data_IF_765947112526
#
_entry.id   IF_765947112526
#
_cell.length_a   1.000
_cell.length_b   1.000
_cell.length_c   1.000
_cell.angle_alpha   90.00
_cell.angle_beta   90.00
_cell.angle_gamma   90.00
#
_symmetry.space_group_name_H-M   'P 1'
#
loop_
_entity.id
_entity.type
_entity.pdbx_description
1 polymer ?
#
# COMPACT_ATOMS: atom_id res chain seq x y z
N UNK A 1 -35.08 10.25 -31.86
CA UNK A 1 -34.58 10.96 -31.47
C UNK A 1 -34.74 10.94 -29.54
N UNK A 2 -34.81 10.17 -28.98
CA UNK A 2 -35.02 9.27 -27.69
C UNK A 2 -35.25 10.76 -26.24
N UNK A 3 -36.45 10.94 -26.50
CA UNK A 3 -37.14 11.57 -25.40
C UNK A 3 -37.23 11.03 -23.47
N UNK A 4 -36.72 9.54 -23.56
CA UNK A 4 -36.58 8.65 -22.37
C UNK A 4 -34.83 8.69 -22.07
N UNK A 5 -33.76 9.36 -22.64
CA UNK A 5 -33.50 8.92 -22.34
C UNK A 5 -32.36 10.52 -21.58
N UNK A 6 -33.72 11.59 -21.91
CA UNK A 6 -33.67 12.99 -21.07
C UNK A 6 -33.93 12.71 -20.07
N UNK A 7 -35.16 12.25 -19.68
CA UNK A 7 -35.76 11.68 -18.36
C UNK A 7 -34.76 11.03 -17.37
N UNK A 8 -34.52 9.99 -17.80
CA UNK A 8 -33.26 9.39 -16.99
C UNK A 8 -31.77 10.26 -16.54
N UNK A 9 -31.36 11.16 -17.48
CA UNK A 9 -30.49 12.00 -17.31
C UNK A 9 -30.86 12.83 -15.56
N UNK A 10 -31.87 13.28 -16.50
CA UNK A 10 -32.45 14.09 -15.06
C UNK A 10 -32.93 14.08 -13.77
N UNK A 11 -33.17 12.74 -13.66
CA UNK A 11 -33.43 11.75 -12.58
C UNK A 11 -31.73 11.41 -11.77
N UNK A 12 -30.82 11.14 -12.06
CA UNK A 12 -29.26 11.17 -12.13
C UNK A 12 -28.90 12.23 -11.38
N UNK A 13 -29.34 13.34 -11.83
CA UNK A 13 -28.56 14.85 -11.15
C UNK A 13 -29.33 15.31 -10.41
N UNK A 14 -30.59 14.98 -10.31
CA UNK A 14 -31.29 14.99 -8.98
C UNK A 14 -30.99 14.05 -7.60
N UNK A 15 -30.19 13.10 -8.35
CA UNK A 15 -30.59 11.92 -6.88
C UNK A 15 -29.02 12.36 -6.04
N UNK A 16 -28.00 12.98 -7.42
CA UNK A 16 -26.79 13.26 -6.66
C UNK A 16 -26.79 14.70 -5.88
N UNK A 17 -27.32 15.42 -5.97
CA UNK A 17 -27.83 16.88 -5.09
C UNK A 17 -28.63 16.62 -4.12
N UNK A 18 -29.71 15.74 -3.80
CA UNK A 18 -29.92 15.52 -2.68
C UNK A 18 -29.10 14.72 -1.42
N UNK A 19 -28.18 14.12 -2.21
CA UNK A 19 -27.70 13.34 -1.99
C UNK A 19 -26.40 14.34 -1.00
N UNK A 20 -25.95 15.06 -1.58
CA UNK A 20 -24.69 16.40 -1.14
C UNK A 20 -25.38 17.09 0.07
N UNK A 21 -26.63 17.76 -0.17
CA UNK A 21 -27.52 18.29 0.92
C UNK A 21 -27.75 17.46 1.97
N UNK A 22 -27.92 16.10 2.35
CA UNK A 22 -28.11 15.47 3.30
C UNK A 22 -26.41 14.95 3.65
N UNK A 23 -25.34 15.14 3.70
CA UNK A 23 -24.30 15.25 4.32
C UNK A 23 -23.79 16.44 4.44
N UNK A 24 -23.98 17.23 4.34
CA UNK A 24 -23.72 18.65 4.72
C UNK A 24 -24.76 19.42 5.71
N UNK A 25 -26.02 18.48 6.03
CA UNK A 25 -27.35 18.42 7.02
C UNK A 25 -26.42 18.09 8.20
N UNK A 26 -26.43 16.69 8.11
CA UNK A 26 -25.94 15.76 9.22
C UNK A 26 -24.34 16.18 9.71
N UNK A 27 -23.59 16.75 8.67
CA UNK A 27 -21.85 17.38 9.60
C UNK A 27 -22.85 18.67 10.30
N UNK A 28 -23.69 19.48 10.28
CA UNK A 28 -23.77 20.37 10.98
C UNK A 28 -24.46 20.16 11.78
N UNK A 29 -25.15 19.43 12.01
CA UNK A 29 -25.96 18.74 13.29
C UNK A 29 -25.06 17.91 14.50
N UNK A 30 -23.74 17.32 13.64
CA UNK A 30 -22.67 16.98 15.11
C UNK A 30 -22.12 18.21 15.01
N UNK A 31 -21.70 18.99 14.70
CA UNK A 31 -21.12 20.61 15.53
C UNK A 31 -22.01 21.13 16.50
N UNK A 32 -23.15 21.17 16.40
CA UNK A 32 -24.23 21.46 17.11
C UNK A 32 -24.12 21.07 18.47
N UNK A 33 -24.29 19.60 18.32
CA UNK A 33 -24.15 18.60 19.44
C UNK A 33 -23.04 19.15 20.26
N UNK A 34 -21.53 19.26 19.87
CA UNK A 34 -20.09 19.01 20.42
C UNK A 34 -20.34 20.23 21.37
N UNK A 35 -21.22 21.86 20.96
CA UNK A 35 -20.96 22.55 21.78
C UNK A 35 -21.49 23.00 23.21
N UNK A 36 -22.68 21.76 23.45
CA UNK A 36 -23.53 22.08 24.43
C UNK A 36 -23.06 21.53 25.37
N UNK A 37 -22.24 20.58 25.65
CA UNK A 37 -21.36 19.62 26.50
C UNK A 37 -20.45 20.82 27.12
N UNK A 38 -20.26 21.70 26.89
CA UNK A 38 -18.98 22.39 27.70
C UNK A 38 -19.19 23.25 28.75
N UNK A 39 -20.06 23.64 29.34
CA UNK A 39 -20.75 24.72 29.90
C UNK A 39 -21.03 24.73 31.83
N UNK A 40 -20.74 23.51 31.97
CA UNK A 40 -21.04 22.91 33.37
C UNK A 40 -20.04 22.04 33.82
N UNK A 41 -19.17 23.18 34.84
CA UNK A 41 -18.63 22.35 35.83
C UNK A 41 -16.71 23.25 35.49
N UNK A 42 -16.97 24.50 36.13
CA UNK A 42 -16.09 25.56 37.18
C UNK A 42 -16.57 25.97 38.70
N UNK A 43 -16.03 25.17 39.47
CA UNK A 43 -15.00 25.97 40.50
C UNK A 43 -14.58 24.25 41.43
N UNK A 44 -13.30 24.37 41.69
CA UNK A 44 -13.49 23.98 42.75
C UNK A 44 -11.62 23.13 42.81
N UNK A 45 -10.31 24.17 43.90
CA UNK A 45 -9.13 23.43 43.91
C UNK A 45 -7.84 23.50 43.66
N UNK A 46 -6.93 24.61 43.30
CA UNK A 46 -5.84 24.55 43.29
C UNK A 46 -5.44 23.93 44.17
N UNK A 47 -4.39 22.91 43.53
CA UNK A 47 -3.11 21.49 44.43
C UNK A 47 -2.16 21.51 43.34
N UNK A 48 -1.06 22.36 43.42
CA UNK A 48 -0.07 22.14 42.68
C UNK A 48 0.55 20.79 42.68
N UNK A 49 0.39 20.18 41.87
CA UNK A 49 1.47 18.57 41.32
C UNK A 49 2.13 19.17 39.96
N UNK A 50 3.60 19.22 40.18
CA UNK A 50 4.45 19.17 39.27
C UNK A 50 4.61 17.42 39.10
N UNK A 51 3.47 17.34 37.60
CA UNK A 51 3.41 16.63 37.00
C UNK A 51 4.21 16.37 35.72
N UNK A 52 5.30 16.00 35.72
CA UNK A 52 6.57 15.63 34.50
C UNK A 52 5.22 15.51 33.53
N UNK A 53 5.05 16.12 32.72
CA UNK A 53 4.58 16.18 31.01
C UNK A 53 5.55 15.30 30.70
N UNK A 54 5.86 13.95 30.70
CA UNK A 54 5.84 13.14 29.14
C UNK A 54 5.06 13.33 28.19
N UNK A 55 5.91 14.16 27.29
CA UNK A 55 5.14 13.91 25.73
C UNK A 55 5.15 12.37 25.68
N UNK A 56 4.19 11.64 25.84
CA UNK A 56 3.84 10.49 25.16
C UNK A 56 4.16 10.54 23.56
N UNK A 57 5.33 10.35 23.05
CA UNK A 57 5.60 10.55 21.91
C UNK A 57 5.04 9.05 21.03
N UNK A 58 3.80 9.55 20.22
CA UNK A 58 2.99 8.66 19.62
C UNK A 58 3.65 8.54 18.92
N UNK A 59 4.98 7.63 18.68
CA UNK A 59 5.57 7.57 17.43
C UNK A 59 5.19 6.20 16.54
N UNK A 60 3.86 6.66 16.33
CA UNK A 60 2.83 5.55 15.52
C UNK A 60 4.01 4.81 13.97
N UNK A 61 3.94 3.48 14.37
CA UNK A 61 4.75 3.36 13.15
C UNK A 61 4.70 3.41 11.99
N UNK A 62 5.21 3.95 10.80
CA UNK A 62 4.80 4.64 9.20
C UNK A 62 5.30 3.20 8.81
N UNK A 63 4.09 3.15 8.39
CA UNK A 63 3.92 2.24 7.15
C UNK A 63 4.23 2.04 5.48
N UNK A 64 5.22 1.82 4.86
CA UNK A 64 5.08 1.93 3.47
C UNK A 64 4.44 0.63 2.59
N UNK A 65 3.80 0.49 1.87
CA UNK A 65 3.35 -0.85 0.65
C UNK A 65 4.36 -0.51 -0.56
N UNK A 66 4.95 -1.11 -0.52
CA UNK A 66 5.82 -0.94 -2.26
C UNK A 66 5.30 -2.34 -2.97
N UNK A 67 5.16 -1.82 -3.75
CA UNK A 67 4.14 -2.92 -4.86
C UNK A 67 5.17 -2.89 -5.90
N UNK A 68 5.48 -4.38 -7.41
CA UNK A 68 5.67 -4.57 -8.01
C UNK A 68 4.37 -5.12 -9.11
N UNK A 69 3.51 -4.56 -10.06
CA UNK A 69 2.45 -5.29 -10.69
C UNK A 69 2.11 -4.59 -12.05
N UNK A 70 2.68 -5.82 -12.90
CA UNK A 70 2.83 -5.77 -14.31
C UNK A 70 1.33 -5.77 -14.78
N UNK A 71 0.44 -6.51 -14.32
CA UNK A 71 -0.98 -6.66 -15.07
C UNK A 71 -2.06 -6.22 -14.25
N UNK A 72 -1.70 -5.47 -13.10
CA UNK A 72 -2.99 -4.41 -12.48
C UNK A 72 -3.19 -5.32 -10.86
N UNK A 73 -2.83 -6.57 -11.22
CA UNK A 73 -3.59 -7.61 -9.57
C UNK A 73 -2.47 -7.68 -8.16
N UNK A 74 -1.01 -6.87 -8.44
CA UNK A 74 -0.49 -7.12 -7.10
C UNK A 74 -1.20 -5.52 -6.63
N UNK A 75 -1.21 -4.62 -7.86
CA UNK A 75 -1.62 -3.18 -7.18
C UNK A 75 -3.30 -3.60 -6.90
N UNK A 76 -4.35 -3.71 -7.14
CA UNK A 76 -5.15 -4.01 -6.29
C UNK A 76 -5.22 -4.80 -5.03
N UNK A 77 -4.31 -5.47 -4.32
CA UNK A 77 -4.05 -6.29 -3.72
C UNK A 77 -2.99 -5.33 -2.50
N UNK A 78 -2.37 -4.65 -3.06
CA UNK A 78 -1.88 -3.59 -2.46
C UNK A 78 -2.27 -2.04 -1.65
N UNK A 79 -3.25 -1.84 -2.58
CA UNK A 79 -4.42 -1.18 -2.17
C UNK A 79 -5.36 -1.36 -0.51
N UNK A 80 -5.76 -2.46 -1.42
CA UNK A 80 -5.82 -3.07 0.12
C UNK A 80 -5.28 -2.86 1.16
N UNK A 81 -3.95 -3.47 0.57
CA UNK A 81 -3.25 -3.54 2.31
C UNK A 81 -2.98 -2.15 2.69
N UNK A 82 -2.67 -1.54 1.91
CA UNK A 82 -2.37 0.29 2.41
C UNK A 82 -4.12 0.46 3.18
N UNK A 83 -4.85 0.08 2.55
CA UNK A 83 -5.78 0.76 3.09
C UNK A 83 -5.84 0.40 5.02
N UNK A 84 -6.22 -1.22 5.00
CA UNK A 84 -6.16 -1.68 5.85
C UNK A 84 -4.63 -1.39 6.96
N UNK A 85 -3.74 -0.72 6.95
CA UNK A 85 -2.48 -0.33 7.72
C UNK A 85 -2.50 1.00 7.55
N UNK A 86 -3.16 1.98 6.67
CA UNK A 86 -3.06 3.22 6.87
C UNK A 86 -1.82 3.39 6.23
N UNK A 87 -1.52 3.05 5.04
CA UNK A 87 -0.19 3.40 5.06
C UNK A 87 0.31 3.68 3.88
N UNK A 88 1.23 4.11 3.42
CA UNK A 88 1.23 4.99 2.18
C UNK A 88 1.67 3.76 1.14
N UNK A 89 1.74 4.21 0.19
CA UNK A 89 2.32 3.26 -1.28
C UNK A 89 3.64 3.64 -2.28
N UNK A 90 3.95 2.83 -2.55
CA UNK A 90 5.30 3.42 -3.92
C UNK A 90 5.00 2.12 -4.96
N UNK A 91 5.23 1.88 -6.12
CA UNK A 91 4.80 1.45 -7.26
C UNK A 91 6.68 1.46 -7.74
N UNK A 92 6.64 0.21 -7.77
CA UNK A 92 8.17 -0.11 -8.29
C UNK A 92 7.59 -0.52 -10.16
N UNK A 93 8.53 0.81 -10.56
CA UNK A 93 7.95 1.20 -12.14
C UNK A 93 9.26 0.69 -12.58
N UNK A 94 9.00 -0.43 -14.17
CA UNK A 94 9.83 -0.68 -14.94
C UNK A 94 10.09 0.10 -15.63
N UNK A 95 11.51 0.64 -16.06
CA UNK A 95 12.03 1.56 -16.99
C UNK A 95 11.37 1.37 -18.33
N UNK A 96 11.22 0.47 -19.00
CA UNK A 96 10.61 -0.25 -19.81
C UNK A 96 9.45 -1.54 -19.38
N UNK A 97 8.41 -0.93 -19.43
CA UNK A 97 7.00 -1.45 -19.21
C UNK A 97 7.25 -3.27 -19.88
N UNK A 98 6.74 -4.00 -19.11
CA UNK A 98 6.14 -4.89 -19.56
C UNK A 98 5.41 -5.18 -20.33
N UNK A 99 5.36 -5.39 -21.61
CA UNK A 99 4.16 -5.85 -23.01
C UNK A 99 3.57 -7.18 -22.47
N UNK A 100 2.47 -7.71 -23.17
CA UNK A 100 1.69 -8.63 -23.23
C UNK A 100 3.30 -10.13 -23.86
N UNK A 101 3.48 -9.71 -24.62
CA UNK A 101 4.52 -10.80 -24.87
C UNK A 101 5.80 -10.73 -24.45
N UNK A 102 6.30 -10.15 -23.41
CA UNK A 102 7.31 -10.13 -22.05
C UNK A 102 6.89 -11.32 -21.19
N UNK A 103 5.41 -11.29 -21.10
CA UNK A 103 4.75 -11.94 -19.69
C UNK A 103 4.34 -12.91 -20.17
N UNK A 104 4.46 -13.69 -21.44
CA UNK A 104 4.36 -14.92 -21.65
C UNK A 104 5.45 -16.09 -21.32
N UNK A 105 4.88 -16.66 -20.12
CA UNK A 105 5.71 -17.59 -19.19
C UNK A 105 5.87 -19.07 -20.40
N UNK A 106 5.54 -19.10 -21.27
CA UNK A 106 5.15 -20.19 -22.55
C UNK A 106 6.24 -20.00 -23.27
N UNK A 107 6.37 -18.66 -23.42
CA UNK A 107 7.42 -18.35 -24.56
C UNK A 107 9.08 -18.35 -23.77
N UNK A 108 9.78 -19.00 -24.60
CA UNK A 108 11.26 -19.37 -23.38
C UNK A 108 11.99 -18.16 -23.71
N UNK A 109 11.50 -17.49 -24.77
CA UNK A 109 12.83 -16.20 -25.37
C UNK A 109 11.96 -14.96 -24.56
N UNK A 110 10.53 -15.03 -24.14
CA UNK A 110 9.91 -14.12 -23.45
C UNK A 110 10.76 -13.13 -22.50
N UNK A 111 10.76 -11.94 -22.40
CA UNK A 111 11.32 -11.03 -21.27
C UNK A 111 11.66 -11.79 -19.48
N UNK A 112 10.37 -11.71 -19.17
CA UNK A 112 10.33 -12.19 -17.75
C UNK A 112 10.39 -13.81 -18.13
N UNK A 113 10.78 -14.76 -18.78
CA UNK A 113 11.15 -16.03 -18.71
C UNK A 113 12.54 -15.54 -18.55
N UNK A 114 13.83 -15.09 -19.53
CA UNK A 114 14.64 -14.70 -19.57
C UNK A 114 15.32 -14.05 -18.18
N UNK A 115 14.86 -12.91 -17.43
CA UNK A 115 15.00 -12.53 -16.16
C UNK A 115 15.04 -13.51 -15.22
N UNK A 116 13.74 -14.46 -14.97
CA UNK A 116 13.62 -15.09 -13.97
C UNK A 116 14.70 -16.92 -14.35
N UNK A 117 14.84 -16.41 -15.45
CA UNK A 117 16.25 -17.50 -15.28
C UNK A 117 17.87 -17.14 -14.67
N UNK A 118 17.43 -16.02 -15.26
CA UNK A 118 18.86 -15.50 -14.44
C UNK A 118 18.93 -14.59 -13.12
N UNK A 119 19.03 -15.25 -12.05
CA UNK A 119 18.85 -14.57 -10.50
C UNK A 119 19.54 -13.01 -10.14
N UNK A 120 20.55 -13.39 -11.29
CA UNK A 120 21.58 -12.32 -11.03
C UNK A 120 20.38 -10.76 -11.77
N UNK A 121 19.72 -11.43 -12.85
CA UNK A 121 19.33 -9.86 -13.74
C UNK A 121 18.58 -9.03 -12.64
N UNK A 122 18.79 -8.13 -13.01
CA UNK A 122 18.28 -6.59 -12.16
C UNK A 122 17.15 -5.53 -13.02
N UNK A 123 16.27 -5.74 -13.56
CA UNK A 123 15.85 -4.73 -14.50
C UNK A 123 15.58 -3.53 -14.16
N UNK A 124 15.89 -2.47 -14.93
CA UNK A 124 16.04 -1.20 -14.19
C UNK A 124 14.71 -0.53 -14.18
N UNK A 125 14.55 0.19 -12.81
CA UNK A 125 13.16 0.66 -12.37
C UNK A 125 13.36 2.40 -12.48
N UNK A 126 12.38 3.10 -12.45
CA UNK A 126 12.04 4.52 -12.71
C UNK A 126 11.85 4.83 -11.10
N UNK A 127 13.02 6.00 -11.44
CA UNK A 127 13.18 6.83 -9.96
C UNK A 127 13.47 5.87 -8.72
N UNK A 128 13.24 6.95 -7.60
CA UNK A 128 13.88 6.14 -6.23
C UNK A 128 12.82 6.30 -5.29
N UNK A 129 12.25 6.09 -4.23
CA UNK A 129 11.31 6.47 -3.00
C UNK A 129 12.52 7.02 -1.95
N UNK A 130 12.59 8.54 -2.49
CA UNK A 130 13.33 9.17 -1.63
C UNK A 130 13.38 9.17 -0.17
N UNK A 131 11.99 9.29 -0.12
CA UNK A 131 11.51 9.42 1.47
C UNK A 131 11.11 7.83 2.41
N UNK A 132 11.81 7.01 1.92
CA UNK A 132 12.26 5.50 2.18
C UNK A 132 12.22 5.79 3.88
N UNK A 133 13.37 6.33 4.29
CA UNK A 133 13.79 6.51 5.25
C UNK A 133 12.89 7.22 6.58
N UNK A 134 11.44 7.54 6.50
CA UNK A 134 10.63 7.60 7.29
C UNK A 134 9.94 6.60 7.63
N UNK A 135 10.02 5.32 7.08
CA UNK A 135 9.04 4.68 7.28
C UNK A 135 9.86 3.06 8.47
N UNK A 136 9.19 2.67 8.85
CA UNK A 136 10.13 2.05 10.41
C UNK A 136 9.23 0.51 9.67
N UNK A 137 8.25 0.26 9.00
CA UNK A 137 7.64 -1.25 8.24
C UNK A 137 7.53 -0.97 6.53
N UNK A 138 8.07 -2.14 6.18
CA UNK A 138 7.80 -1.50 4.80
C UNK A 138 7.20 -3.32 4.35
N UNK A 139 6.05 -2.72 3.44
CA UNK A 139 5.80 -4.11 3.01
C UNK A 139 5.80 -4.59 1.48
N UNK A 140 6.81 -5.50 1.06
CA UNK A 140 6.98 -5.78 -0.23
C UNK A 140 6.18 -6.95 -0.82
N UNK A 141 5.83 -6.13 -2.28
CA UNK A 141 4.33 -7.08 -3.13
C UNK A 141 4.74 -7.00 -4.54
N UNK A 142 4.86 -8.07 -5.02
CA UNK A 142 4.77 -8.55 -5.89
C UNK A 142 3.40 -10.03 -6.39
N UNK A 143 3.71 -10.06 -8.08
CA UNK A 143 3.10 -11.57 -8.19
C UNK A 143 4.38 -12.56 -8.17
N UNK A 144 3.84 -13.59 -8.06
CA UNK A 144 4.81 -14.85 -7.91
C UNK A 144 5.04 -15.36 -9.23
N UNK A 145 6.11 -14.91 -9.70
CA UNK A 145 6.46 -16.04 -11.04
C UNK A 145 7.75 -16.52 -10.63
N UNK A 146 7.59 -18.31 -11.21
CA UNK A 146 8.38 -18.87 -10.97
C UNK A 146 8.81 -19.77 -9.52
N UNK A 147 7.91 -19.42 -8.85
CA UNK A 147 7.57 -20.13 -7.42
C UNK A 147 8.37 -19.10 -6.96
N UNK A 148 9.13 -17.68 -7.35
CA UNK A 148 9.71 -16.56 -6.05
C UNK A 148 9.48 -15.34 -6.99
N UNK A 149 10.07 -14.58 -6.00
CA UNK A 149 9.59 -13.14 -6.15
C UNK A 149 10.39 -12.48 -7.88
N UNK A 150 9.88 -11.51 -8.55
CA UNK A 150 10.32 -10.83 -9.96
C UNK A 150 11.41 -10.57 -9.12
N UNK A 151 12.39 -10.54 -10.25
CA UNK A 151 14.19 -10.31 -10.27
C UNK A 151 13.85 -8.46 -10.19
N UNK A 152 13.31 -8.11 -10.73
CA UNK A 152 12.82 -6.29 -10.12
C UNK A 152 12.71 -6.28 -8.49
N UNK A 153 12.14 -6.99 -8.13
CA UNK A 153 11.55 -6.98 -6.58
C UNK A 153 13.24 -6.52 -6.00
N UNK A 154 14.02 -7.14 -6.41
CA UNK A 154 15.74 -7.34 -5.80
C UNK A 154 16.45 -5.80 -6.57
N UNK A 155 16.14 -5.60 -7.31
CA UNK A 155 16.41 -4.31 -7.87
C UNK A 155 16.31 -3.42 -6.93
N UNK A 156 14.85 -3.01 -6.28
CA UNK A 156 14.39 -2.44 -5.51
C UNK A 156 15.31 -2.13 -4.36
N UNK A 157 14.93 -3.55 -3.69
CA UNK A 157 15.79 -4.00 -2.29
C UNK A 157 17.17 -3.40 -2.04
N UNK A 158 18.17 -3.74 -3.58
CA UNK A 158 19.62 -3.09 -3.70
C UNK A 158 19.54 -1.63 -3.85
N UNK A 159 18.19 -1.03 -4.06
CA UNK A 159 18.52 0.44 -4.17
C UNK A 159 18.77 1.31 -3.25
N UNK A 160 18.01 0.69 -2.06
CA UNK A 160 17.10 1.46 -1.23
C UNK A 160 17.92 1.12 0.04
N UNK A 161 18.15 2.02 1.55
CA UNK A 161 18.46 1.62 2.61
C UNK A 161 17.24 1.35 3.53
N UNK A 162 17.05 -0.31 3.47
CA UNK A 162 16.29 -1.08 4.66
C UNK A 162 16.60 -1.02 5.66
N UNK A 163 17.93 -0.52 6.08
CA UNK A 163 18.07 -1.17 7.46
C UNK A 163 17.20 -0.21 8.50
N UNK A 164 17.36 -1.26 9.51
CA UNK A 164 16.51 -0.97 10.53
C UNK A 164 14.81 -1.04 10.62
N UNK A 165 14.48 -1.06 9.44
CA UNK A 165 13.14 -1.54 8.94
C UNK A 165 12.47 -3.10 9.21
N UNK A 166 11.65 -3.00 9.80
CA UNK A 166 10.78 -4.93 9.40
C UNK A 166 10.44 -4.91 8.18
N UNK A 167 10.70 -5.87 7.62
CA UNK A 167 10.37 -6.09 6.30
C UNK A 167 9.57 -7.04 6.51
N UNK A 168 7.97 -6.91 5.52
CA UNK A 168 7.20 -8.08 5.22
C UNK A 168 6.97 -8.08 3.73
N UNK A 169 6.19 -9.57 3.53
CA UNK A 169 6.19 -9.99 1.99
C UNK A 169 4.39 -9.77 1.95
N UNK A 170 4.01 -9.49 0.69
CA UNK A 170 2.43 -10.28 0.25
C UNK A 170 2.82 -10.39 -1.47
N UNK A 171 2.05 -11.15 -1.28
CA UNK A 171 2.36 -11.73 -3.10
C UNK A 171 0.25 -11.90 -3.35
N UNK A 172 0.44 -12.11 -4.71
CA UNK A 172 -0.54 -12.43 -5.27
C UNK A 172 0.34 -13.96 -6.51
N UNK A 173 -0.75 -14.64 -6.47
CA UNK A 173 -0.35 -16.31 -7.37
C UNK A 173 -1.87 -16.78 -8.02
N UNK A 174 -1.61 -17.27 -9.25
CA UNK A 174 -2.65 -18.06 -9.41
C UNK A 174 -2.63 -19.91 -8.80
N UNK A 175 -1.50 -19.84 -7.98
CA UNK A 175 -2.08 -21.68 -7.56
C UNK A 175 -0.91 -22.06 -6.79
N UNK A 176 0.82 -20.68 -6.43
CA UNK A 176 1.56 -21.08 -5.31
C UNK A 176 1.80 -20.20 -4.05
N UNK A 177 1.40 -21.03 -3.17
CA UNK A 177 1.82 -20.10 -1.59
C UNK A 177 2.88 -18.63 -1.98
N UNK A 178 3.33 -18.27 -0.67
CA UNK A 178 3.33 -17.06 -0.84
C UNK A 178 5.31 -17.26 0.27
N UNK A 179 4.87 -18.37 0.71
CA UNK A 179 6.28 -18.97 1.90
C UNK A 179 7.41 -19.03 1.19
N UNK A 180 7.52 -19.87 0.18
CA UNK A 180 8.29 -19.84 -0.83
C UNK A 180 9.29 -18.49 -1.64
N UNK A 181 8.58 -18.03 -2.08
CA UNK A 181 9.21 -16.52 -2.11
C UNK A 181 9.89 -15.93 -1.57
N UNK A 182 9.11 -15.56 -0.28
CA UNK A 182 9.63 -14.78 1.36
C UNK A 182 10.47 -15.42 1.74
N UNK A 183 10.96 -16.98 1.75
CA UNK A 183 11.93 -17.57 1.80
C UNK A 183 13.32 -16.96 1.06
N UNK A 184 12.68 -17.41 -0.27
CA UNK A 184 14.32 -16.57 -0.92
C UNK A 184 14.52 -15.19 -1.03
N UNK A 185 14.08 -14.68 -0.56
CA UNK A 185 14.52 -13.13 -0.11
C UNK A 185 14.95 -13.09 0.96
N UNK A 186 14.76 -13.67 2.02
CA UNK A 186 15.06 -13.68 3.26
C UNK A 186 16.49 -14.19 3.14
N UNK A 187 16.44 -15.28 2.33
CA UNK A 187 18.20 -15.90 2.00
C UNK A 187 18.52 -14.72 1.37
N UNK A 188 18.41 -14.45 0.56
CA UNK A 188 19.17 -13.21 -0.39
C UNK A 188 19.66 -12.09 0.71
N UNK A 189 18.89 -11.57 1.15
CA UNK A 189 19.08 -10.38 2.26
C UNK A 189 19.30 -10.55 3.64
N UNK A 190 19.79 -10.89 4.06
CA UNK A 190 19.69 -12.10 6.16
C UNK A 190 19.74 -10.78 6.43
N UNK A 191 20.62 -9.40 6.29
CA UNK A 191 20.83 -8.43 6.73
C UNK A 191 19.77 -7.86 7.48
N UNK A 192 18.57 -8.09 6.50
CA UNK A 192 17.07 -7.28 7.06
C UNK A 192 16.38 -7.93 8.09
N UNK A 193 15.69 -7.07 8.91
CA UNK A 193 14.66 -7.89 9.70
C UNK A 193 13.48 -8.41 8.76
N UNK A 194 13.34 -9.13 8.65
CA UNK A 194 12.55 -9.80 8.23
C UNK A 194 10.93 -10.48 9.27
N UNK A 195 9.86 -9.94 8.60
CA UNK A 195 8.46 -9.88 9.71
C UNK A 195 7.87 -11.47 8.98
N UNK A 196 6.58 -10.99 8.64
CA UNK A 196 5.17 -11.76 8.41
C UNK A 196 5.11 -11.79 6.81
N UNK A 197 4.08 -12.72 6.06
CA UNK A 197 4.22 -12.69 4.66
C UNK A 197 2.81 -13.19 4.59
N UNK A 198 2.52 -12.57 3.33
CA UNK A 198 0.47 -12.86 3.04
C UNK A 198 0.29 -13.06 1.54
N UNK A 199 -0.33 -14.09 1.67
CA UNK A 199 -1.14 -14.34 0.36
C UNK A 199 -2.38 -13.70 -0.16
N UNK A 200 -2.27 -12.69 -1.01
CA UNK A 200 -3.45 -11.54 -1.43
C UNK A 200 -4.31 -12.05 -2.57
N UNK A 201 -4.64 -13.10 -2.63
CA UNK A 201 -5.72 -13.05 -4.12
C UNK A 201 -6.72 -12.05 -4.16
#
# INVERSE_FOLDING_TARGET
MDKDLYHELGTLTKRKECWKDNIVANLFKMKKALFVLAVVLGFGLTACSQGNNKKENNNMKKTLVVYFSATGTTKAAAQRLAQEFNADLYEITPEVPYSAADLDWRDKTSRSTIEMKDKTSRPAIKGRCENIADYDTVWIGFPVWWYTAPTIVNTFIEAHDLSGKTLNVFATSGGSDVEGSANDLKKAYPQYSWGESRLMN
#
